data_IF_630883537790
#
_entry.id   IF_630883537790
#
_cell.length_a   1.000
_cell.length_b   1.000
_cell.length_c   1.000
_cell.angle_alpha   90.00
_cell.angle_beta   90.00
_cell.angle_gamma   90.00
#
_symmetry.space_group_name_H-M   'P 1'
#
loop_
_entity.id
_entity.type
_entity.pdbx_description
1 polymer ?
#
# COMPACT_ATOMS: atom_id res chain seq x y z
N UNK A 1 17.13 0.11 -8.31
CA UNK A 1 15.43 0.08 -7.84
C UNK A 1 15.00 -0.65 -6.28
N UNK A 2 14.08 0.26 -5.64
CA UNK A 2 13.52 -0.44 -4.29
C UNK A 2 13.17 -1.70 -4.24
N UNK A 3 13.56 -2.36 -3.27
CA UNK A 3 12.59 -3.47 -2.82
C UNK A 3 12.02 -3.75 -1.75
N UNK A 4 10.63 -4.00 -1.81
CA UNK A 4 9.69 -3.85 -0.58
C UNK A 4 9.52 -5.71 -0.81
N UNK A 5 9.53 -6.21 1.09
CA UNK A 5 8.97 -7.24 1.37
C UNK A 5 7.63 -7.01 2.00
N UNK A 6 6.10 -7.30 1.67
CA UNK A 6 5.35 -7.45 2.28
C UNK A 6 4.67 -8.40 2.94
N UNK A 7 3.77 -8.12 4.42
CA UNK A 7 3.76 -9.28 5.34
C UNK A 7 3.06 -9.32 6.68
N UNK A 8 2.49 -10.06 7.01
CA UNK A 8 2.16 -9.98 8.14
C UNK A 8 3.40 -10.05 9.55
N UNK A 9 3.10 -9.33 10.62
CA UNK A 9 4.52 -8.95 11.60
C UNK A 9 4.79 -10.17 12.50
N UNK A 10 4.53 -11.31 12.20
CA UNK A 10 4.88 -12.72 12.82
C UNK A 10 6.56 -12.47 13.12
N UNK A 11 6.59 -13.43 14.08
CA UNK A 11 7.99 -13.09 14.82
C UNK A 11 9.09 -13.42 13.46
N UNK A 12 8.72 -15.01 12.83
CA UNK A 12 9.49 -15.29 11.89
C UNK A 12 9.62 -14.32 10.52
N UNK A 13 7.87 -13.46 10.45
CA UNK A 13 8.73 -12.35 9.13
C UNK A 13 9.45 -11.35 9.84
N UNK A 14 9.35 -10.81 11.26
CA UNK A 14 10.01 -9.63 11.13
C UNK A 14 11.76 -10.63 11.22
N UNK A 15 12.07 -11.40 12.09
CA UNK A 15 13.96 -11.52 11.93
C UNK A 15 13.97 -11.70 10.13
N UNK A 16 13.23 -12.50 9.22
CA UNK A 16 13.62 -12.59 7.23
C UNK A 16 13.97 -11.13 7.13
N UNK A 17 12.85 -10.29 7.36
CA UNK A 17 13.03 -8.72 6.92
C UNK A 17 14.56 -8.17 7.63
N UNK A 18 14.52 -8.15 9.05
CA UNK A 18 15.47 -7.55 9.60
C UNK A 18 16.96 -8.46 8.90
N UNK A 19 17.06 -9.87 8.95
CA UNK A 19 18.39 -10.30 7.78
C UNK A 19 18.36 -9.95 6.79
N UNK A 20 17.18 -9.77 5.67
CA UNK A 20 17.22 -9.41 4.53
C UNK A 20 17.45 -7.89 4.11
N UNK A 21 17.26 -7.28 5.42
CA UNK A 21 17.18 -5.30 5.02
C UNK A 21 16.78 -4.71 3.67
N UNK A 22 15.51 -5.04 3.10
CA UNK A 22 14.98 -4.54 1.91
C UNK A 22 14.81 -3.02 2.66
N UNK A 23 14.91 -2.32 0.87
CA UNK A 23 14.76 -0.97 1.25
C UNK A 23 13.32 -0.59 1.94
N UNK A 24 12.26 -0.87 1.51
CA UNK A 24 10.97 -0.77 2.25
C UNK A 24 10.53 -2.38 2.82
N UNK A 25 9.80 -2.35 3.96
CA UNK A 25 8.22 -3.44 4.32
C UNK A 25 7.33 -2.99 4.69
N UNK A 26 6.00 -3.51 3.56
CA UNK A 26 4.31 -3.00 3.93
C UNK A 26 3.67 -4.15 4.72
N UNK A 27 3.42 -3.43 5.82
CA UNK A 27 2.69 -4.28 6.93
C UNK A 27 1.35 -4.91 6.82
N UNK A 28 0.98 -5.91 6.33
CA UNK A 28 -0.58 -5.91 6.49
C UNK A 28 -1.01 -7.19 7.33
N UNK A 29 -2.54 -7.03 7.72
CA UNK A 29 -3.26 -7.56 9.00
C UNK A 29 -2.88 -8.57 9.01
N UNK A 30 -3.30 -9.35 7.45
CA UNK A 30 -3.72 -10.76 6.94
C UNK A 30 -2.90 -12.18 6.93
N UNK A 31 -3.21 -13.20 7.90
CA UNK A 31 -2.94 -13.99 8.23
C UNK A 31 -2.31 -14.95 6.75
N UNK A 32 -1.32 -15.97 7.20
CA UNK A 32 -0.32 -16.72 5.99
C UNK A 32 -1.58 -17.42 5.32
N UNK A 33 -2.69 -17.63 6.16
CA UNK A 33 -3.90 -18.45 5.15
C UNK A 33 -4.74 -17.76 4.39
N UNK A 34 -4.28 -16.17 4.57
CA UNK A 34 -5.68 -15.77 3.76
C UNK A 34 -4.75 -15.38 2.37
N UNK A 35 -5.61 -15.94 1.29
CA UNK A 35 -5.84 -15.60 0.18
C UNK A 35 -5.71 -14.61 -0.68
N UNK A 36 -6.55 -13.35 0.32
CA UNK A 36 -6.15 -11.84 -0.46
C UNK A 36 -6.49 -11.08 0.97
N UNK A 37 -5.91 -9.99 0.63
CA UNK A 37 -6.32 -8.70 1.75
C UNK A 37 -7.65 -8.60 2.06
N UNK A 38 -8.68 -8.46 2.99
CA UNK A 38 -10.12 -8.10 2.80
C UNK A 38 -10.13 -6.74 3.74
N UNK A 39 -9.20 -6.11 4.55
CA UNK A 39 -9.28 -5.07 5.29
C UNK A 39 -7.53 -4.39 5.36
N UNK A 40 -7.46 -2.91 6.09
CA UNK A 40 -6.40 -2.56 6.03
C UNK A 40 -5.88 -2.95 7.74
N UNK A 41 -4.91 -2.56 8.35
CA UNK A 41 -4.86 -2.09 9.93
C UNK A 41 -5.62 -1.70 10.70
N UNK A 42 -6.17 -1.82 11.53
CA UNK A 42 -6.44 -0.68 12.76
C UNK A 42 -5.54 -0.97 13.56
N UNK A 43 -4.98 0.48 13.23
CA UNK A 43 -3.73 0.95 13.87
C UNK A 43 -4.08 1.15 15.30
N UNK A 44 -5.13 1.91 15.76
CA UNK A 44 -5.59 2.51 17.03
C UNK A 44 -5.88 0.94 17.64
N UNK A 45 -6.33 -0.19 17.53
CA UNK A 45 -6.66 -1.54 18.75
C UNK A 45 -5.23 -2.05 18.11
N UNK A 46 -3.95 -2.28 17.30
CA UNK A 46 -3.50 -2.57 17.41
C UNK A 46 -1.54 -1.93 17.52
N UNK A 47 -1.89 -0.83 18.15
CA UNK A 47 -0.85 0.27 18.35
C UNK A 47 0.65 0.00 18.63
N UNK A 48 0.57 -0.76 19.71
CA UNK A 48 1.62 -1.36 20.58
C UNK A 48 2.30 -2.53 19.85
N UNK A 49 1.98 -3.31 19.02
CA UNK A 49 2.54 -4.39 18.06
C UNK A 49 3.12 -3.73 16.92
N UNK A 50 2.60 -2.58 16.53
CA UNK A 50 2.91 -2.03 15.44
C UNK A 50 3.81 -0.67 15.47
N UNK A 51 3.83 -0.56 16.71
CA UNK A 51 5.03 0.78 17.36
C UNK A 51 6.18 -0.32 17.78
N UNK A 52 6.22 -1.19 18.08
CA UNK A 52 7.04 -2.16 18.43
C UNK A 52 7.96 -2.87 17.15
N UNK A 53 7.04 -3.32 16.41
CA UNK A 53 7.51 -3.54 15.26
C UNK A 53 8.00 -2.79 14.41
N UNK A 54 7.60 -1.65 14.20
CA UNK A 54 8.02 -0.30 13.20
C UNK A 54 9.63 0.18 13.92
N UNK A 55 9.82 0.53 15.31
CA UNK A 55 11.15 0.42 16.13
C UNK A 55 12.14 -0.30 15.40
N UNK A 56 11.75 -1.35 15.48
CA UNK A 56 12.86 -2.93 14.96
C UNK A 56 12.99 -2.53 13.94
N UNK A 57 12.71 -2.20 12.77
CA UNK A 57 12.57 -2.36 11.35
C UNK A 57 13.64 -1.18 11.44
N UNK A 58 13.30 0.05 12.29
CA UNK A 58 14.16 1.54 12.12
C UNK A 58 15.31 1.27 12.13
N UNK A 59 15.86 0.22 13.28
CA UNK A 59 17.18 0.38 13.60
C UNK A 59 18.10 -0.18 13.02
N UNK A 60 17.23 -1.24 11.81
CA UNK A 60 17.98 -2.12 10.52
C UNK A 60 18.02 -0.91 9.89
N UNK A 61 17.76 0.15 9.71
CA UNK A 61 17.57 0.93 8.63
C UNK A 61 16.55 0.96 7.50
N UNK A 62 15.19 0.16 7.81
CA UNK A 62 14.42 0.00 6.82
C UNK A 62 13.19 0.77 6.57
N UNK A 63 12.90 0.74 5.87
CA UNK A 63 11.45 2.15 5.80
C UNK A 63 10.15 0.76 5.68
N UNK A 64 9.17 1.72 6.82
CA UNK A 64 7.96 0.95 7.22
C UNK A 64 7.20 2.30 6.10
N UNK A 65 5.61 0.79 5.79
CA UNK A 65 4.89 1.14 5.23
C UNK A 65 3.88 0.50 6.11
N UNK A 66 2.99 0.90 6.09
CA UNK A 66 1.61 -0.06 6.75
C UNK A 66 0.26 0.67 5.75
N UNK A 67 -0.20 -1.12 5.76
CA UNK A 67 -1.41 -1.06 4.68
C UNK A 67 -2.65 -0.78 5.44
N UNK A 68 -3.71 0.14 5.59
CA UNK A 68 -4.63 0.58 5.53
C UNK A 68 -5.46 1.31 5.07
N UNK A 69 -6.84 1.39 5.48
CA UNK A 69 -8.19 2.18 4.76
C UNK A 69 -8.01 3.69 4.58
N UNK A 70 -9.04 4.33 3.58
CA UNK A 70 -8.93 5.16 3.62
C UNK A 70 -9.64 5.97 5.22
N UNK A 71 -9.80 5.45 6.12
CA UNK A 71 -10.43 5.97 7.34
C UNK A 71 -9.43 7.18 8.06
N UNK A 72 -9.60 8.28 8.65
CA UNK A 72 -8.56 8.89 9.01
C UNK A 72 -7.71 8.90 10.29
N UNK A 73 -8.51 8.00 11.03
CA UNK A 73 -8.00 7.26 12.81
C UNK A 73 -6.89 6.41 12.11
N UNK A 74 -7.25 5.85 11.14
CA UNK A 74 -6.03 4.44 10.89
C UNK A 74 -4.34 5.28 10.25
N UNK A 75 -5.14 6.37 9.45
CA UNK A 75 -3.91 6.94 8.87
C UNK A 75 -3.00 7.94 10.24
N UNK A 76 -4.02 8.34 11.15
CA UNK A 76 -3.20 9.34 12.27
C UNK A 76 -2.72 8.07 13.06
N UNK A 77 -3.05 7.07 13.51
CA UNK A 77 -2.28 5.76 13.79
C UNK A 77 -1.48 5.20 13.84
N UNK A 78 -1.43 5.07 11.97
CA UNK A 78 -0.15 4.85 11.53
C UNK A 78 1.23 6.07 11.62
N UNK A 79 0.75 7.47 11.65
CA UNK A 79 1.84 8.05 11.91
C UNK A 79 2.54 8.30 13.40
N UNK A 80 1.45 7.90 14.24
CA UNK A 80 1.86 8.11 15.80
C UNK A 80 2.70 6.73 16.18
N UNK A 81 2.31 5.53 15.86
CA UNK A 81 3.37 4.02 15.45
C UNK A 81 4.63 4.48 15.05
N UNK A 82 4.90 5.45 14.27
CA UNK A 82 6.32 5.78 13.59
C UNK A 82 6.68 5.04 11.84
N UNK A 83 5.42 4.78 11.38
CA UNK A 83 5.58 4.95 10.32
C UNK A 83 5.73 5.73 9.63
N UNK A 84 6.72 5.44 8.11
CA UNK A 84 7.28 6.46 7.31
C UNK A 84 6.41 6.41 6.38
N UNK A 85 5.53 5.13 6.11
CA UNK A 85 4.66 5.39 5.10
C UNK A 85 3.26 4.57 5.14
N UNK A 86 2.44 5.17 4.22
CA UNK A 86 0.80 4.24 4.12
C UNK A 86 0.78 3.58 2.63
N UNK A 87 0.06 2.40 2.96
CA UNK A 87 -0.14 1.83 1.72
C UNK A 87 -1.84 2.17 1.61
N UNK A 88 -2.59 2.60 0.91
CA UNK A 88 -4.24 3.02 1.07
C UNK A 88 -4.71 1.22 0.02
N UNK A 89 -5.35 0.72 0.84
CA UNK A 89 -5.93 -0.39 0.21
C UNK A 89 -7.15 0.04 -0.35
N UNK A 90 -7.12 -0.16 -2.07
CA UNK A 90 -7.62 0.32 -3.03
C UNK A 90 -8.99 -0.87 -3.63
N UNK A 91 -9.56 -1.60 -2.63
CA UNK A 91 -10.26 -2.84 -3.41
C UNK A 91 -11.57 -2.16 -3.48
N UNK A 92 -12.36 -1.41 -2.49
CA UNK A 92 -13.64 -0.31 -2.76
C UNK A 92 -13.44 0.30 -3.97
N UNK A 93 -12.39 1.19 -4.22
CA UNK A 93 -12.30 2.19 -5.24
C UNK A 93 -12.33 1.10 -6.71
N UNK A 94 -11.57 -0.08 -6.50
CA UNK A 94 -11.14 -1.04 -8.23
C UNK A 94 -13.05 -1.05 -8.03
N UNK A 95 -13.36 -1.45 -7.31
CA UNK A 95 -15.00 -2.24 -7.25
C UNK A 95 -15.98 -1.10 -7.79
N UNK A 96 -16.14 0.18 -7.46
CA UNK A 96 -16.83 1.06 -7.62
C UNK A 96 -16.15 1.87 -9.10
N UNK A 97 -15.31 1.64 -9.31
CA UNK A 97 -14.77 1.95 -10.69
C UNK A 97 -15.52 1.54 -11.84
N UNK A 98 -15.91 0.03 -11.93
CA UNK A 98 -16.16 -1.40 -12.38
C UNK A 98 -17.76 -0.65 -12.99
N UNK A 99 -18.52 -0.11 -11.98
CA UNK A 99 -20.02 0.03 -11.90
C UNK A 99 -20.18 1.37 -12.25
N UNK A 100 -18.83 2.51 -13.00
CA UNK A 100 -19.13 3.85 -12.84
C UNK A 100 -19.03 4.66 -11.66
N UNK A 101 -19.02 4.34 -10.42
CA UNK A 101 -19.02 5.19 -9.59
C UNK A 101 -17.76 6.04 -9.08
N UNK A 102 -17.00 6.98 -9.89
CA UNK A 102 -15.91 7.40 -9.99
C UNK A 102 -15.42 8.54 -8.72
N UNK A 103 -16.38 8.65 -8.20
CA UNK A 103 -16.83 9.61 -6.79
C UNK A 103 -16.47 8.84 -5.85
N UNK A 104 -16.07 7.34 -5.49
CA UNK A 104 -15.11 7.24 -4.37
C UNK A 104 -13.61 7.17 -4.78
N UNK A 105 -12.96 7.74 -5.77
CA UNK A 105 -11.43 8.46 -5.53
C UNK A 105 -11.57 9.17 -4.64
N UNK A 106 -12.52 10.51 -4.44
CA UNK A 106 -12.47 11.47 -3.41
C UNK A 106 -12.15 11.15 -2.16
N UNK A 107 -12.39 10.25 -1.28
CA UNK A 107 -11.88 9.47 -0.57
C UNK A 107 -10.23 9.34 -0.33
N UNK A 108 -10.30 8.77 -1.56
CA UNK A 108 -8.59 8.17 -1.53
C UNK A 108 -7.73 9.99 -1.49
N UNK A 109 -7.98 10.89 -2.12
CA UNK A 109 -7.51 11.70 -2.54
C UNK A 109 -7.69 12.55 -0.72
N UNK A 110 -8.93 12.77 -0.33
CA UNK A 110 -9.01 13.09 0.86
C UNK A 110 -7.83 12.73 2.45
N UNK A 111 -7.58 11.55 2.24
CA UNK A 111 -6.96 10.29 3.01
C UNK A 111 -5.45 10.50 2.48
N UNK A 112 -5.01 11.12 1.17
CA UNK A 112 -3.85 11.57 0.92
C UNK A 112 -3.05 12.14 1.09
N UNK A 113 -3.63 13.62 0.87
CA UNK A 113 -3.54 14.70 1.67
C UNK A 113 -3.56 14.76 3.11
N UNK A 114 -4.58 14.69 4.18
CA UNK A 114 -3.93 13.99 5.40
C UNK A 114 -2.74 13.29 5.03
N UNK A 115 -2.27 11.87 5.07
CA UNK A 115 -1.28 11.37 5.40
C UNK A 115 -0.21 12.49 4.70
N UNK A 116 0.21 12.72 3.98
CA UNK A 116 0.70 13.77 3.35
C UNK A 116 0.54 15.45 4.52
N UNK A 117 0.04 15.46 4.99
CA UNK A 117 -0.22 16.69 6.15
C UNK A 117 0.44 16.08 7.58
N UNK A 118 0.56 15.06 7.76
CA UNK A 118 1.54 14.22 8.53
C UNK A 118 2.86 13.60 8.52
N UNK A 119 3.55 14.27 7.30
CA UNK A 119 4.74 13.73 6.84
C UNK A 119 4.68 12.65 5.87
N UNK A 120 3.99 11.52 5.92
CA UNK A 120 3.75 10.03 5.37
C UNK A 120 4.08 9.79 3.81
N UNK A 121 4.96 9.22 3.24
CA UNK A 121 4.50 8.87 2.24
C UNK A 121 3.58 7.98 1.91
N UNK A 122 3.11 8.06 0.57
CA UNK A 122 1.28 7.40 -0.09
C UNK A 122 1.83 6.45 -1.32
N UNK A 123 1.83 5.46 -0.80
CA UNK A 123 1.41 4.04 -1.53
C UNK A 123 0.01 3.77 -1.62
N UNK A 124 -0.56 3.25 -2.75
CA UNK A 124 -1.66 2.49 -3.30
C UNK A 124 -1.67 0.91 -3.72
N UNK A 125 -2.32 -0.02 -3.19
CA UNK A 125 -2.28 -1.06 -3.80
C UNK A 125 -3.66 -1.78 -3.50
N UNK A 126 -3.68 -3.26 -3.88
CA UNK A 126 -4.82 -3.89 -4.34
C UNK A 126 -5.75 -3.47 -5.20
N UNK A 127 -6.23 -4.52 -6.27
CA UNK A 127 -7.45 -4.74 -7.05
C UNK A 127 -6.89 -3.40 -8.31
N UNK A 128 -5.58 -2.89 -8.27
CA UNK A 128 -5.50 -1.53 -9.45
C UNK A 128 -5.22 -2.37 -10.78
N UNK A 129 -5.39 -2.09 -12.05
CA UNK A 129 -5.16 -2.53 -13.22
C UNK A 129 -5.06 -1.35 -13.65
N UNK A 130 -4.91 -2.28 -15.44
CA UNK A 130 -4.40 -1.09 -16.72
C UNK A 130 -5.70 -0.16 -16.80
N UNK A 131 -6.75 -0.60 -16.55
CA UNK A 131 -8.42 0.08 -16.68
C UNK A 131 -8.03 1.04 -15.80
N UNK A 132 -8.35 0.88 -14.18
CA UNK A 132 -8.61 1.47 -13.25
C UNK A 132 -7.20 2.91 -12.49
N UNK A 133 -5.86 2.23 -13.00
CA UNK A 133 -4.50 3.06 -12.53
C UNK A 133 -4.90 4.07 -12.93
N UNK A 134 -4.40 4.58 -13.88
CA UNK A 134 -4.30 6.15 -14.86
C UNK A 134 -5.76 6.96 -14.19
N UNK A 135 -6.80 6.93 -13.83
CA UNK A 135 -7.97 7.92 -13.50
C UNK A 135 -7.51 7.67 -12.00
N UNK A 136 -6.91 7.03 -11.36
CA UNK A 136 -6.63 6.61 -9.90
C UNK A 136 -5.80 7.74 -9.35
N UNK A 137 -3.74 7.79 -10.51
CA UNK A 137 -3.20 8.10 -10.33
C UNK A 137 -3.70 10.15 -10.48
N UNK A 138 -4.57 10.18 -11.61
CA UNK A 138 -4.72 11.58 -12.16
C UNK A 138 -5.85 12.15 -10.82
N UNK A 139 -6.26 11.29 -10.24
CA UNK A 139 -7.20 12.03 -8.77
C UNK A 139 -7.12 12.50 -7.62
N UNK A 140 -5.54 11.73 -7.75
CA UNK A 140 -4.93 12.17 -6.24
C UNK A 140 -3.65 12.76 -6.73
N UNK A 141 -4.09 14.01 -5.46
CA UNK A 141 -2.95 14.73 -5.48
C UNK A 141 -1.56 14.15 -4.61
N UNK A 142 -1.43 13.02 -4.27
CA UNK A 142 -0.04 12.78 -3.64
C UNK A 142 -0.30 11.51 -3.69
N UNK A 143 0.59 10.72 -4.45
CA UNK A 143 0.72 9.44 -4.42
C UNK A 143 2.40 8.84 -4.50
N UNK A 144 3.09 8.71 -3.99
CA UNK A 144 4.38 8.15 -4.37
C UNK A 144 4.42 6.59 -4.91
N UNK A 145 4.16 5.78 -4.36
CA UNK A 145 4.16 4.15 -5.34
C UNK A 145 2.67 3.54 -5.26
N UNK A 146 2.37 2.71 -5.81
CA UNK A 146 1.55 1.93 -6.22
C UNK A 146 2.21 0.31 -6.24
N UNK A 147 1.48 -0.92 -5.62
CA UNK A 147 1.31 -2.41 -5.62
C UNK A 147 0.59 -2.55 -6.80
N UNK A 148 1.17 -3.73 -7.63
CA UNK A 148 0.54 -4.09 -8.57
C UNK A 148 0.71 -5.99 -8.63
N UNK A 149 -0.08 -6.38 -7.85
CA UNK A 149 -0.21 -7.97 -8.26
C UNK A 149 -0.80 -8.91 -9.51
N UNK A 150 -1.64 -9.11 -8.65
CA UNK A 150 -2.63 -10.22 -9.33
C UNK A 150 -2.96 -9.31 -10.88
N UNK A 151 -3.10 -8.42 -11.32
CA UNK A 151 -3.65 -7.65 -12.49
C UNK A 151 -2.52 -7.29 -13.31
N UNK A 152 -0.85 -7.35 -12.44
CA UNK A 152 0.09 -7.65 -13.07
C UNK A 152 0.88 -8.94 -14.10
N UNK A 153 0.22 -9.85 -13.01
CA UNK A 153 0.24 -11.65 -14.05
C UNK A 153 -0.78 -12.11 -14.74
N UNK A 154 -1.61 -11.51 -14.60
CA UNK A 154 -2.49 -11.84 -15.77
C UNK A 154 -2.76 -11.16 -16.79
N UNK A 155 -2.71 -10.05 -17.02
CA UNK A 155 -2.10 -9.01 -18.24
C UNK A 155 -0.65 -9.81 -19.22
N UNK A 156 0.04 -10.09 -18.01
CA UNK A 156 1.37 -10.37 -18.33
C UNK A 156 0.77 -11.71 -19.55
N UNK A 157 0.50 -12.63 -19.02
CA UNK A 157 -0.08 -13.50 -19.93
C UNK A 157 -0.22 -13.40 -21.33
N UNK A 158 -1.26 -12.32 -21.48
CA UNK A 158 -1.67 -11.92 -22.80
C UNK A 158 -0.52 -10.97 -23.77
N UNK A 159 -0.02 -10.12 -22.61
CA UNK A 159 0.36 -8.98 -23.68
C UNK A 159 2.12 -9.29 -22.99
N UNK A 160 2.74 -10.12 -22.29
CA UNK A 160 4.23 -10.42 -22.19
C UNK A 160 4.70 -9.26 -21.09
N UNK A 161 5.22 -9.54 -20.17
CA UNK A 161 5.89 -8.80 -18.90
C UNK A 161 6.33 -7.41 -19.20
N UNK A 162 7.34 -7.10 -20.29
CA UNK A 162 8.05 -6.05 -20.42
C UNK A 162 7.15 -4.58 -20.52
N UNK A 163 6.40 -5.13 -22.21
CA UNK A 163 5.24 -4.51 -22.03
C UNK A 163 3.86 -4.05 -21.28
N UNK A 164 3.49 -4.88 -20.41
CA UNK A 164 2.84 -4.47 -19.16
C UNK A 164 3.47 -3.50 -17.90
N UNK A 165 4.69 -3.79 -17.54
CA UNK A 165 5.65 -2.81 -16.64
C UNK A 165 5.29 -1.46 -17.64
N UNK A 166 5.90 -1.75 -18.86
CA UNK A 166 5.95 -0.27 -19.77
C UNK A 166 4.37 0.20 -19.23
N UNK A 167 3.08 -0.16 -19.52
CA UNK A 167 2.18 0.37 -19.77
C UNK A 167 1.88 1.45 -18.40
N UNK A 168 1.96 0.58 -17.34
CA UNK A 168 1.87 0.97 -16.18
C UNK A 168 2.74 1.78 -15.81
N UNK A 169 4.04 1.92 -15.76
CA UNK A 169 5.05 2.98 -16.36
C UNK A 169 4.33 4.24 -16.63
N UNK A 170 3.91 4.03 -18.09
CA UNK A 170 3.22 5.03 -18.74
C UNK A 170 2.11 5.69 -17.86
N UNK A 171 1.31 4.55 -17.21
CA UNK A 171 -0.05 5.14 -16.56
C UNK A 171 0.27 6.26 -15.67
N UNK A 172 1.39 5.67 -15.28
CA UNK A 172 2.21 6.46 -13.83
C UNK A 172 2.72 7.97 -14.05
N UNK A 173 2.65 8.26 -15.21
CA UNK A 173 3.58 9.58 -15.63
C UNK A 173 2.00 10.38 -15.33
N UNK A 174 2.53 11.84 -14.71
CA UNK A 174 1.68 12.75 -14.49
C UNK A 174 2.38 14.13 -15.69
#
# INVERSE_FOLDING_TARGET
KEFNIEGNPSKDFVNLVCEIKPTQVTLVPDSVDTITSNAGWDTVKNKSLLEEVVQEFKKHGIRTSIFVSTEPKFIEGASIVGAERIELYTESYASHFITGNFDEVKKYNKASKLAKSMGLGINAGHDLNLKNIGFFVESLTYLDEVSIGHALISESLYLGIENVINLYLQKMKR
#
